data_IF_331187397179
#
_entry.id   IF_331187397179
#
_cell.length_a   1.000
_cell.length_b   1.000
_cell.length_c   1.000
_cell.angle_alpha   90.00
_cell.angle_beta   90.00
_cell.angle_gamma   90.00
#
_symmetry.space_group_name_H-M   'P 1'
#
loop_
_entity.id
_entity.type
_entity.pdbx_description
1 polymer ?
#
# COMPACT_ATOMS: atom_id res chain seq x y z
N UNK A 1 40.54 -18.41 8.65
CA UNK A 1 40.06 -18.27 9.67
C UNK A 1 40.31 -17.12 10.35
N UNK A 2 39.70 -15.94 9.92
CA UNK A 2 39.54 -14.33 10.48
C UNK A 2 39.24 -14.63 12.26
N UNK A 3 39.89 -14.52 13.21
CA UNK A 3 39.19 -14.42 14.80
C UNK A 3 38.95 -12.66 14.68
N UNK A 4 37.79 -12.31 14.78
CA UNK A 4 37.19 -11.10 15.25
C UNK A 4 37.36 -10.91 16.71
N UNK A 5 37.69 -9.76 16.82
CA UNK A 5 38.42 -9.20 18.40
C UNK A 5 36.73 -8.89 18.47
N UNK A 6 36.84 -9.18 20.11
CA UNK A 6 36.09 -8.83 21.62
C UNK A 6 35.22 -7.46 20.84
N UNK A 7 36.05 -6.46 20.83
CA UNK A 7 35.25 -5.34 20.11
C UNK A 7 34.39 -4.83 18.95
N UNK A 8 34.97 -5.77 17.92
CA UNK A 8 34.44 -5.82 16.78
C UNK A 8 32.96 -6.73 17.07
N UNK A 9 32.83 -7.72 17.28
CA UNK A 9 31.31 -8.58 17.95
C UNK A 9 30.37 -7.42 18.52
N UNK A 10 31.34 -6.81 19.44
CA UNK A 10 30.02 -5.62 20.17
C UNK A 10 29.86 -4.70 19.36
N UNK A 11 30.23 -4.17 18.44
CA UNK A 11 29.97 -2.98 17.47
C UNK A 11 28.59 -3.71 16.45
N UNK A 12 28.80 -4.91 15.88
CA UNK A 12 27.99 -5.40 15.37
C UNK A 12 26.95 -5.93 15.52
N UNK A 13 26.86 -6.07 17.15
CA UNK A 13 25.07 -6.41 18.01
C UNK A 13 25.02 -4.93 17.68
N UNK A 14 25.27 -4.17 18.23
CA UNK A 14 24.80 -2.69 19.02
C UNK A 14 24.36 -2.57 17.47
N UNK A 15 24.79 -2.20 16.80
CA UNK A 15 24.47 -1.86 15.43
C UNK A 15 23.52 -2.37 14.74
N UNK A 16 23.39 -3.90 15.02
CA UNK A 16 22.00 -4.85 14.74
C UNK A 16 20.69 -4.29 15.50
N UNK A 17 21.41 -4.08 17.13
CA UNK A 17 20.04 -3.22 17.61
C UNK A 17 19.80 -1.94 17.51
N UNK A 18 19.99 -1.35 16.92
CA UNK A 18 20.24 0.11 16.42
C UNK A 18 19.27 0.02 15.09
N UNK A 19 19.37 -1.22 14.19
CA UNK A 19 18.91 -1.21 13.21
C UNK A 19 17.54 -2.05 13.26
N UNK A 20 17.09 -2.66 14.24
CA UNK A 20 15.94 -3.55 15.08
C UNK A 20 15.07 -2.32 15.41
N UNK A 21 15.87 -1.77 16.58
CA UNK A 21 15.24 -0.95 16.60
C UNK A 21 14.56 0.41 15.58
N UNK A 22 15.08 1.20 15.36
CA UNK A 22 14.88 2.18 13.99
C UNK A 22 13.45 1.17 13.04
N UNK A 23 13.95 0.08 12.71
CA UNK A 23 12.79 -0.50 11.95
C UNK A 23 11.68 -0.87 12.77
N UNK A 24 11.78 -1.16 14.13
CA UNK A 24 10.12 -1.37 14.86
C UNK A 24 9.62 -0.05 15.03
N UNK A 25 10.45 0.70 15.11
CA UNK A 25 9.99 2.22 15.23
C UNK A 25 9.19 3.32 14.20
N UNK A 26 9.69 2.80 12.75
CA UNK A 26 9.10 2.89 11.90
C UNK A 26 8.06 2.06 11.06
N UNK A 27 8.32 1.03 11.79
CA UNK A 27 6.49 0.14 11.73
C UNK A 27 5.55 0.38 12.97
N UNK A 28 5.82 0.41 14.18
CA UNK A 28 4.81 1.02 14.84
C UNK A 28 4.33 2.70 15.23
N UNK A 29 5.23 3.55 14.37
CA UNK A 29 4.88 4.77 14.49
C UNK A 29 4.66 5.55 13.18
N UNK A 30 5.16 4.94 12.55
CA UNK A 30 5.12 5.71 10.86
C UNK A 30 3.51 5.13 10.54
N UNK A 31 2.91 6.18 9.74
CA UNK A 31 1.55 5.85 9.08
C UNK A 31 1.15 7.54 8.43
N UNK A 32 0.98 7.34 6.62
CA UNK A 32 0.25 8.15 6.07
C UNK A 32 -0.96 8.98 6.92
N UNK A 33 -0.49 10.18 6.82
CA UNK A 33 -1.76 11.04 7.64
C UNK A 33 -3.31 10.62 6.92
N UNK A 34 -4.01 10.44 7.46
CA UNK A 34 -5.56 10.03 7.17
C UNK A 34 -6.37 11.10 5.90
N UNK A 35 -5.79 11.93 6.09
CA UNK A 35 -6.34 12.49 4.39
C UNK A 35 -5.71 12.76 3.54
N UNK A 36 -4.11 12.70 3.90
CA UNK A 36 -3.17 12.27 2.75
C UNK A 36 -3.65 10.44 2.15
N UNK A 37 -3.88 10.04 2.87
CA UNK A 37 -4.08 8.37 2.02
C UNK A 37 -5.23 8.73 1.52
N UNK A 38 -6.58 9.38 2.04
CA UNK A 38 -8.04 9.56 1.55
C UNK A 38 -7.60 10.27 -0.20
N UNK A 39 -6.64 11.32 0.07
CA UNK A 39 -6.42 12.15 -0.69
C UNK A 39 -5.77 11.15 -2.36
N UNK A 40 -4.85 10.04 -1.55
CA UNK A 40 -4.10 9.40 -2.73
C UNK A 40 -5.39 8.75 -3.27
N UNK A 41 -5.90 7.84 -2.14
CA UNK A 41 -7.22 6.44 -2.48
C UNK A 41 -8.02 7.72 -3.82
N UNK A 42 -8.63 8.69 -3.74
CA UNK A 42 -9.32 10.06 -4.83
C UNK A 42 -8.63 9.53 -6.03
N UNK A 43 -7.28 10.12 -5.86
CA UNK A 43 -6.16 10.18 -7.03
C UNK A 43 -5.99 8.71 -7.83
N UNK A 44 -5.87 7.62 -7.33
CA UNK A 44 -6.25 6.46 -8.31
C UNK A 44 -7.44 6.03 -8.20
N UNK A 45 -8.91 6.24 -7.40
CA UNK A 45 -10.11 6.35 -7.92
C UNK A 45 -10.47 7.35 -9.59
N UNK A 46 -9.79 8.12 -9.34
CA UNK A 46 -10.09 9.05 -10.24
C UNK A 46 -9.23 9.36 -11.65
N UNK A 47 -7.94 7.95 -11.36
CA UNK A 47 -7.56 7.26 -12.44
C UNK A 47 -7.66 6.58 -12.96
N UNK A 48 -8.36 5.49 -12.31
CA UNK A 48 -8.82 4.64 -13.30
C UNK A 48 -10.26 4.65 -13.93
N UNK A 49 -10.80 5.82 -13.27
CA UNK A 49 -11.83 6.67 -14.45
C UNK A 49 -11.91 7.05 -15.32
N UNK A 50 -10.61 8.11 -15.60
CA UNK A 50 -10.27 8.00 -16.33
C UNK A 50 -9.46 7.44 -18.01
N UNK A 51 -9.08 6.05 -17.45
CA UNK A 51 -9.38 4.95 -18.04
C UNK A 51 -10.24 4.18 -18.59
N UNK A 52 -11.23 4.13 -17.71
CA UNK A 52 -12.65 3.91 -18.25
C UNK A 52 -13.37 4.79 -19.32
N UNK A 53 -13.17 6.10 -19.40
CA UNK A 53 -13.54 6.78 -19.97
C UNK A 53 -12.65 6.93 -21.59
N UNK A 54 -11.41 6.86 -21.78
CA UNK A 54 -10.81 6.44 -22.60
C UNK A 54 -11.36 4.98 -23.33
N UNK A 55 -11.09 3.99 -22.43
CA UNK A 55 -11.17 2.62 -23.09
C UNK A 55 -12.68 2.18 -23.14
N UNK A 56 -13.50 2.82 -22.63
CA UNK A 56 -15.20 1.95 -22.01
C UNK A 56 -15.24 1.25 -21.58
N UNK A 57 -14.38 0.34 -20.69
CA UNK A 57 -14.48 -0.09 -19.92
C UNK A 57 -13.22 0.14 -18.45
N UNK A 58 -13.44 -0.38 -17.48
CA UNK A 58 -12.21 -0.61 -16.64
C UNK A 58 -11.38 -1.44 -16.85
N UNK A 59 -9.89 -0.90 -16.71
CA UNK A 59 -8.97 -2.16 -16.76
C UNK A 59 -8.97 -3.49 -15.81
N UNK A 60 -8.86 -4.56 -16.40
CA UNK A 60 -8.54 -5.77 -16.14
C UNK A 60 -7.52 -6.08 -14.75
N UNK A 61 -6.33 -5.32 -15.34
CA UNK A 61 -4.91 -5.33 -14.54
C UNK A 61 -4.55 -3.35 -14.10
N UNK A 62 -4.55 -3.40 -12.92
CA UNK A 62 -4.79 -1.70 -12.77
C UNK A 62 -3.29 -1.18 -13.26
N UNK A 63 -1.95 -1.86 -13.32
CA UNK A 63 -1.05 -1.90 -14.12
C UNK A 63 -1.31 -1.42 -15.85
N UNK A 64 -2.42 -0.83 -16.19
CA UNK A 64 -2.90 -0.61 -17.40
C UNK A 64 -3.06 1.03 -17.66
N UNK A 65 -3.47 1.22 -15.92
CA UNK A 65 -3.62 2.88 -15.55
C UNK A 65 -2.62 3.93 -15.57
N UNK A 66 -1.28 3.24 -15.10
CA UNK A 66 -0.20 4.17 -15.24
C UNK A 66 0.55 3.73 -16.77
N UNK A 67 0.32 2.92 -17.45
CA UNK A 67 1.13 2.46 -18.39
C UNK A 67 0.11 2.89 -19.64
N UNK A 68 -0.94 3.56 -19.93
CA UNK A 68 -2.10 4.56 -20.31
C UNK A 68 -1.89 5.91 -20.18
N UNK A 69 -0.81 6.27 -19.05
CA UNK A 69 -0.36 7.30 -19.08
C UNK A 69 -1.65 8.34 -17.88
N UNK A 70 -2.45 7.53 -17.81
CA UNK A 70 -3.56 8.44 -16.56
C UNK A 70 -3.17 8.30 -15.29
N UNK A 71 -2.40 7.76 -14.91
CA UNK A 71 -1.48 7.74 -13.66
C UNK A 71 0.53 8.00 -13.54
N UNK A 72 0.82 9.10 -13.18
CA UNK A 72 2.64 8.90 -13.71
C UNK A 72 3.00 7.71 -12.34
N UNK A 73 2.26 7.67 -11.36
CA UNK A 73 3.07 6.25 -10.51
C UNK A 73 2.26 6.06 -9.05
N UNK A 74 1.70 4.97 -8.98
CA UNK A 74 1.35 4.46 -7.98
C UNK A 74 2.03 5.39 -6.33
N UNK A 75 1.21 6.23 -5.75
CA UNK A 75 1.43 6.79 -4.79
C UNK A 75 1.81 5.46 -3.59
N UNK A 76 3.06 6.17 -3.21
CA UNK A 76 3.17 5.31 -1.65
C UNK A 76 2.14 5.35 -0.24
N UNK A 77 1.97 3.95 -0.16
CA UNK A 77 0.88 4.16 1.45
C UNK A 77 1.77 3.47 2.51
N UNK A 78 1.73 4.44 3.42
CA UNK A 78 2.01 3.55 4.39
C UNK A 78 1.20 3.62 6.14
N UNK A 79 0.75 2.40 6.31
CA UNK A 79 -0.17 1.79 7.42
C UNK A 79 0.36 1.04 8.50
N UNK A 80 0.06 1.51 9.82
CA UNK A 80 0.40 1.24 11.00
C UNK A 80 1.11 -0.37 11.16
N UNK A 81 2.36 -0.74 11.40
CA UNK A 81 2.54 -1.79 11.12
C UNK A 81 2.37 -3.00 10.10
N UNK A 82 3.18 -2.06 8.81
CA UNK A 82 2.87 -3.10 8.11
C UNK A 82 3.90 -1.91 7.27
N UNK A 83 4.99 -2.51 6.17
CA UNK A 83 5.45 -1.63 5.59
C UNK A 83 5.40 -0.61 4.57
N UNK A 84 5.78 0.50 4.46
CA UNK A 84 5.23 1.39 3.26
C UNK A 84 5.09 0.74 2.05
N UNK A 85 3.74 0.21 0.72
CA UNK A 85 3.63 -0.10 -0.05
C UNK A 85 3.06 1.04 -1.22
N UNK A 86 3.55 0.75 -2.56
CA UNK A 86 3.63 1.40 -3.84
C UNK A 86 2.65 0.74 -4.88
N UNK A 87 1.81 -0.69 -4.54
CA UNK A 87 1.65 -1.84 -5.16
C UNK A 87 -0.08 -1.22 -5.08
N UNK A 88 -0.46 -1.78 -6.62
CA UNK A 88 -2.45 -1.97 -6.46
C UNK A 88 -2.34 -3.68 -6.79
N UNK A 89 -3.00 -4.10 -5.91
CA UNK A 89 -3.17 -5.73 -6.01
C UNK A 89 -4.77 -5.67 -6.48
N UNK A 90 -4.94 -6.84 -7.39
CA UNK A 90 -5.81 -6.88 -8.37
C UNK A 90 -6.63 -8.03 -7.27
N UNK A 91 -8.06 -7.76 -7.34
CA UNK A 91 -8.82 -9.12 -6.35
C UNK A 91 -10.08 -9.49 -7.47
N UNK A 92 -10.67 -10.74 -7.36
CA UNK A 92 -11.68 -10.80 -7.98
C UNK A 92 -12.91 -10.50 -7.08
N UNK A 93 -13.07 -9.62 -5.98
CA UNK A 93 -13.72 -9.07 -5.61
C UNK A 93 -13.21 -8.09 -4.25
N UNK A 94 -14.06 -7.00 -3.91
CA UNK A 94 -14.12 -6.18 -2.18
C UNK A 94 -13.69 -6.85 -0.67
N UNK A 95 -13.01 -7.72 -1.30
CA UNK A 95 -12.37 -8.46 0.10
C UNK A 95 -10.91 -7.77 0.44
N UNK A 96 -10.21 -7.18 1.63
CA UNK A 96 -9.29 -6.93 2.01
C UNK A 96 -8.35 -8.42 2.32
N UNK A 97 -7.28 -8.75 2.27
CA UNK A 97 -6.09 -9.54 2.30
C UNK A 97 -5.69 -9.08 3.51
N UNK A 98 -5.58 -7.56 3.48
CA UNK A 98 -4.70 -7.33 4.54
C UNK A 98 -2.79 -7.05 4.30
N UNK A 99 -2.72 -6.78 2.97
CA UNK A 99 -1.15 -6.46 2.60
C UNK A 99 -1.04 -5.37 2.88
N UNK A 100 -1.41 -4.10 3.38
CA UNK A 100 -1.09 -2.83 3.52
C UNK A 100 -0.99 -2.01 2.04
N UNK A 101 -1.30 -2.41 1.29
CA UNK A 101 -1.13 -2.04 -0.19
C UNK A 101 -2.20 -1.45 -0.60
N UNK A 102 -2.09 -0.45 -1.95
CA UNK A 102 -3.84 -0.51 -2.31
C UNK A 102 -4.69 -1.46 -3.18
N UNK A 103 -5.72 -1.82 -3.06
CA UNK A 103 -6.68 -2.83 -3.44
C UNK A 103 -7.50 -2.37 -4.69
N UNK A 104 -7.93 -2.98 -5.56
CA UNK A 104 -8.56 -2.83 -6.94
C UNK A 104 -8.78 -4.45 -7.38
N UNK A 105 -10.34 -3.74 -7.50
CA UNK A 105 -11.19 -5.57 -7.88
C UNK A 105 -11.48 -5.26 -9.69
N UNK A 106 -10.52 -6.54 -10.04
CA UNK A 106 -9.95 -6.55 -11.20
C UNK A 106 -11.17 -7.80 -12.43
N UNK A 107 -12.16 -8.26 -11.51
CA UNK A 107 -13.17 -8.66 -12.02
C UNK A 107 -14.11 -8.30 -12.84
N UNK A 108 -14.69 -8.69 -13.99
CA UNK A 108 -16.12 -7.89 -14.61
C UNK A 108 -17.10 -8.42 -14.08
N UNK A 109 -17.32 -9.77 -13.92
CA UNK A 109 -17.95 -10.10 -13.06
C UNK A 109 -18.75 -9.85 -11.58
N UNK A 110 -17.71 -9.22 -10.97
CA UNK A 110 -17.94 -8.42 -9.61
C UNK A 110 -18.76 -7.28 -9.89
N UNK A 111 -19.91 -7.03 -9.01
CA UNK A 111 -20.40 -5.95 -8.62
C UNK A 111 -19.82 -4.64 -8.26
N UNK A 112 -18.53 -4.84 -7.73
CA UNK A 112 -17.64 -4.22 -7.74
C UNK A 112 -16.37 -3.70 -8.26
N UNK A 113 -16.63 -3.67 -9.71
CA UNK A 113 -15.92 -4.04 -10.55
C UNK A 113 -15.37 -2.66 -10.86
N UNK A 114 -13.90 -2.39 -10.79
CA UNK A 114 -13.34 -0.93 -10.82
C UNK A 114 -13.05 -0.38 -9.84
N UNK A 115 -13.32 -1.06 -8.48
CA UNK A 115 -13.42 -0.21 -7.20
C UNK A 115 -12.16 -0.33 -6.57
N UNK A 116 -11.57 1.07 -6.18
CA UNK A 116 -10.10 1.24 -5.90
C UNK A 116 -10.01 1.09 -4.27
N UNK A 117 -9.23 0.48 -3.12
CA UNK A 117 -9.98 0.35 -1.47
C UNK A 117 -8.46 0.28 -1.36
N UNK A 118 -8.13 0.50 0.17
CA UNK A 118 -6.79 0.40 1.05
C UNK A 118 -6.86 -1.42 1.74
N UNK A 119 -6.23 -1.70 1.13
CA UNK A 119 -6.43 -3.35 1.58
C UNK A 119 -5.63 -3.39 2.70
N UNK A 120 -6.66 -3.71 3.57
CA UNK A 120 -6.40 -4.01 5.44
C UNK A 120 -7.68 -4.28 6.24
N UNK A 121 -7.35 -5.35 6.40
CA UNK A 121 -8.27 -5.02 7.76
C UNK A 121 -8.33 -4.54 9.23
N UNK A 122 -7.59 -3.38 9.45
CA UNK A 122 -7.07 -2.61 10.50
C UNK A 122 -8.18 -1.25 10.64
N UNK A 123 -8.38 -0.91 11.34
CA UNK A 123 -8.97 0.68 11.40
C UNK A 123 -7.95 1.56 11.43
N UNK A 124 -8.34 2.82 10.92
CA UNK A 124 -8.30 4.19 11.02
C UNK A 124 -7.66 4.69 12.86
N UNK A 125 -7.46 5.73 12.85
CA UNK A 125 -6.84 5.98 14.34
C UNK A 125 -8.08 6.59 14.49
N UNK A 126 -9.37 6.59 14.07
CA UNK A 126 -11.02 6.86 14.72
C UNK A 126 -11.69 5.95 14.53
N UNK A 127 -11.45 4.95 14.04
CA UNK A 127 -11.90 3.52 14.34
C UNK A 127 -12.73 3.03 13.18
N UNK A 128 -12.51 3.65 12.17
CA UNK A 128 -13.04 3.23 10.72
C UNK A 128 -11.99 2.08 9.98
N UNK A 129 -12.62 1.42 9.21
CA UNK A 129 -12.19 0.21 8.57
C UNK A 129 -11.72 1.32 7.14
N UNK A 130 -10.27 1.07 7.38
CA UNK A 130 -9.44 1.34 5.81
C UNK A 130 -10.29 1.04 4.37
N UNK A 131 -10.55 -0.72 4.20
CA UNK A 131 -11.13 -0.59 3.23
C UNK A 131 -12.43 0.09 2.77
N UNK A 132 -13.43 1.20 3.22
CA UNK A 132 -14.33 1.78 3.43
C UNK A 132 -14.59 3.12 3.00
N UNK A 133 -13.07 3.57 3.27
CA UNK A 133 -13.18 4.46 2.92
C UNK A 133 -13.12 4.88 1.20
#
# INVERSE_FOLDING_TARGET
MLRMGSGTKAALLAAAAALCAGLVYHLAFGQTPVPEAVRRLSGLRIAAELYRQAEGTFPLDYGAVPASGKLEAVPALKLKWRPACSRVVNYPSLEPAGTGCWGYVADPGSPDFGSVFIDSGAKDPAGRYWTWF
#
